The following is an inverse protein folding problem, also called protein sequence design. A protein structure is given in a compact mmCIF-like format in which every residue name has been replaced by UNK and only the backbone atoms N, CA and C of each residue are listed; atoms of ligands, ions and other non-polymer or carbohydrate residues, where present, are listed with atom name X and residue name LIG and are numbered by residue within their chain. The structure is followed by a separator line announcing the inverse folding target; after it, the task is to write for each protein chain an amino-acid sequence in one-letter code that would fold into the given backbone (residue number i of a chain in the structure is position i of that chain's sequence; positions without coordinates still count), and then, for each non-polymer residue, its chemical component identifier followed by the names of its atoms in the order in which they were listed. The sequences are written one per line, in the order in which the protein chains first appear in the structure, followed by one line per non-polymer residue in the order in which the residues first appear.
data_IF_102917322827
#
_entry.id   IF_102917322827
#
_cell.length_a   1.000
_cell.length_b   1.000
_cell.length_c   1.000
_cell.angle_alpha   90.00
_cell.angle_beta   90.00
_cell.angle_gamma   90.00
#
_symmetry.space_group_name_H-M   'P 1'
#
loop_
_entity.id
_entity.type
_entity.pdbx_description
1 polymer ?
#
# COMPACT_ATOMS: atom_id res chain seq x y z
N UNK A 1 22.67 52.58 -21.14
CA UNK A 1 21.88 51.34 -21.61
C UNK A 1 22.50 50.66 -20.65
N UNK A 2 22.92 50.07 -19.53
CA UNK A 2 23.58 49.16 -18.88
C UNK A 2 23.34 48.12 -18.21
N UNK A 3 23.32 46.98 -19.56
CA UNK A 3 22.48 45.90 -19.42
C UNK A 3 23.69 44.56 -18.84
N UNK A 4 23.55 44.33 -17.55
CA UNK A 4 24.66 43.77 -16.63
C UNK A 4 23.65 42.27 -16.46
N UNK A 5 24.14 41.63 -17.20
CA UNK A 5 23.39 40.40 -16.92
C UNK A 5 23.18 39.25 -15.42
N UNK A 6 22.56 39.74 -14.92
CA UNK A 6 22.04 39.33 -13.42
C UNK A 6 22.17 37.64 -13.23
N UNK A 7 23.64 36.72 -13.22
CA UNK A 7 23.61 35.47 -13.40
C UNK A 7 22.62 35.01 -11.96
N UNK A 8 21.76 34.31 -12.42
CA UNK A 8 21.33 33.47 -11.53
C UNK A 8 21.42 32.37 -11.45
N UNK A 9 22.02 32.09 -10.20
CA UNK A 9 22.77 30.84 -9.25
C UNK A 9 21.38 30.12 -8.89
N UNK A 10 20.72 29.25 -9.62
CA UNK A 10 19.41 28.47 -9.23
C UNK A 10 20.32 27.42 -8.01
N UNK A 11 20.20 26.43 -6.78
CA UNK A 11 21.09 26.30 -6.61
C UNK A 11 20.16 24.17 -6.92
N UNK A 12 21.10 24.40 -8.27
CA UNK A 12 21.07 23.03 -8.48
C UNK A 12 21.92 22.43 -7.96
N UNK A 13 21.89 21.33 -7.06
CA UNK A 13 22.70 20.35 -5.83
C UNK A 13 24.17 20.03 -6.70
N UNK A 14 24.89 20.00 -7.58
CA UNK A 14 26.09 19.99 -8.13
C UNK A 14 27.15 20.32 -7.84
N UNK A 15 27.33 20.60 -6.63
CA UNK A 15 28.68 20.97 -5.83
C UNK A 15 30.23 20.04 -6.29
N UNK A 16 31.25 20.18 -6.38
CA UNK A 16 32.03 19.54 -7.36
C UNK A 16 33.12 18.66 -5.55
N UNK A 17 31.79 17.33 -5.26
CA UNK A 17 32.37 16.94 -4.28
C UNK A 17 31.49 15.10 -4.32
N UNK A 18 32.02 14.82 -5.42
CA UNK A 18 32.05 13.24 -5.21
C UNK A 18 30.82 12.90 -4.22
N UNK A 19 29.64 12.31 -4.78
CA UNK A 19 28.71 11.70 -4.06
C UNK A 19 27.32 11.36 -5.63
N UNK A 20 27.24 10.01 -5.87
CA UNK A 20 26.72 9.35 -6.64
C UNK A 20 25.89 9.90 -7.78
N UNK A 21 26.17 9.88 -8.79
CA UNK A 21 25.50 10.41 -10.38
C UNK A 21 23.98 10.08 -10.45
N UNK A 22 23.92 8.68 -9.41
CA UNK A 22 22.44 8.74 -9.58
C UNK A 22 21.33 9.74 -8.93
N UNK A 23 21.80 10.37 -8.31
CA UNK A 23 20.84 11.30 -7.32
C UNK A 23 20.56 12.57 -7.86
N UNK A 24 21.16 13.00 -9.25
CA UNK A 24 21.05 14.09 -9.75
C UNK A 24 19.78 14.57 -10.78
N UNK A 25 19.38 13.33 -11.74
CA UNK A 25 18.31 13.08 -12.56
C UNK A 25 16.74 12.87 -11.58
N UNK A 26 16.69 12.69 -10.71
CA UNK A 26 15.46 12.63 -10.02
C UNK A 26 15.03 13.59 -9.18
N UNK A 27 15.96 14.89 -8.71
CA UNK A 27 15.69 15.97 -8.01
C UNK A 27 14.84 16.98 -9.00
N UNK A 28 15.12 16.50 -10.38
CA UNK A 28 14.35 17.66 -11.00
C UNK A 28 12.85 17.68 -10.96
N UNK A 29 12.38 16.02 -10.78
CA UNK A 29 10.91 15.92 -11.16
C UNK A 29 10.63 15.96 -9.54
N UNK A 30 9.05 16.14 -9.35
CA UNK A 30 7.75 15.98 -8.24
C UNK A 30 8.41 14.55 -7.86
N UNK A 31 8.63 13.94 -6.39
CA UNK A 31 8.58 12.70 -6.26
C UNK A 31 7.25 11.91 -5.57
N UNK A 32 6.73 11.44 -6.24
CA UNK A 32 5.16 11.10 -6.21
C UNK A 32 5.67 9.56 -5.38
N UNK A 33 4.64 9.44 -3.96
CA UNK A 33 4.99 8.75 -3.75
C UNK A 33 3.61 7.82 -3.70
N UNK A 34 3.70 6.21 -3.94
CA UNK A 34 2.49 5.69 -3.72
C UNK A 34 3.04 4.46 -2.92
N UNK A 35 1.48 3.83 -2.12
CA UNK A 35 0.93 3.12 -1.31
C UNK A 35 1.04 1.66 -1.76
N UNK A 36 1.27 0.86 -2.85
CA UNK A 36 1.17 -0.38 -3.35
C UNK A 36 0.40 -1.41 -2.39
N UNK A 37 -0.71 -1.89 -1.94
CA UNK A 37 -1.10 -2.84 -1.22
C UNK A 37 -1.46 -4.40 -2.16
N UNK A 38 -1.10 -4.98 -1.77
CA UNK A 38 -0.85 -6.31 -3.15
C UNK A 38 -2.31 -7.58 -1.84
N UNK A 39 -3.33 -7.69 -2.58
CA UNK A 39 -4.29 -8.75 -1.90
C UNK A 39 -4.25 -10.29 -2.56
N UNK A 40 -3.16 -11.45 -2.30
CA UNK A 40 -2.87 -12.12 -2.83
C UNK A 40 -3.99 -13.44 -2.22
N UNK A 41 -4.20 -13.64 -1.54
CA UNK A 41 -5.00 -14.41 -0.96
C UNK A 41 -5.48 -14.31 0.82
N UNK A 42 -6.57 -15.06 0.89
CA UNK A 42 -6.90 -15.39 2.12
C UNK A 42 -7.27 -16.85 2.59
N UNK A 43 -6.89 -17.19 3.69
CA UNK A 43 -7.50 -18.48 3.80
C UNK A 43 -8.16 -18.76 5.21
N UNK A 44 -8.38 -19.77 6.14
CA UNK A 44 -8.91 -20.45 6.92
C UNK A 44 -10.14 -19.40 7.22
N UNK A 45 -11.14 -19.16 6.71
CA UNK A 45 -12.58 -18.01 6.58
C UNK A 45 -13.47 -18.98 7.14
N UNK A 46 -14.27 -18.45 8.30
CA UNK A 46 -15.00 -18.97 8.79
C UNK A 46 -16.25 -18.87 8.19
N UNK A 47 -16.16 -19.32 6.84
CA UNK A 47 -17.76 -19.49 6.20
C UNK A 47 -18.14 -20.91 6.23
N UNK A 48 -19.30 -21.38 6.38
CA UNK A 48 -19.87 -23.14 6.03
C UNK A 48 -20.75 -22.97 4.76
N UNK A 49 -19.77 -23.39 3.56
CA UNK A 49 -20.68 -23.07 2.24
C UNK A 49 -19.98 -22.50 1.32
N UNK A 50 -20.60 -22.73 -0.22
CA UNK A 50 -19.70 -21.56 -1.41
C UNK A 50 -20.41 -20.57 -1.27
N UNK A 51 -19.76 -19.08 -0.49
CA UNK A 51 -20.55 -18.21 -1.08
C UNK A 51 -19.10 -17.62 -1.57
N UNK A 52 -19.59 -16.15 -1.98
CA UNK A 52 -18.93 -15.21 -2.51
C UNK A 52 -18.26 -13.82 -1.61
N UNK A 53 -16.47 -14.11 -1.64
CA UNK A 53 -15.79 -13.46 -0.65
C UNK A 53 -15.47 -12.32 -1.76
N UNK A 54 -15.25 -11.20 -0.79
CA UNK A 54 -14.41 -9.90 -1.69
C UNK A 54 -13.38 -9.23 -0.31
N UNK A 55 -12.58 -8.48 -0.61
CA UNK A 55 -11.70 -7.98 0.51
C UNK A 55 -11.63 -6.38 0.13
N UNK A 56 -11.70 -5.50 0.99
CA UNK A 56 -11.90 -3.86 1.00
C UNK A 56 -10.90 -3.61 1.49
N UNK A 57 -9.60 -2.97 0.67
CA UNK A 57 -8.82 -2.07 1.42
C UNK A 57 -9.36 -0.42 1.68
N UNK A 58 -8.82 0.09 2.72
CA UNK A 58 -9.27 1.01 3.25
C UNK A 58 -8.29 2.03 3.76
N UNK A 59 -8.13 2.61 3.34
CA UNK A 59 -6.95 4.02 3.33
C UNK A 59 -7.35 5.13 3.92
N UNK A 60 -7.75 5.16 5.20
CA UNK A 60 -8.83 6.58 5.56
C UNK A 60 -10.44 7.03 5.05
N UNK A 61 -10.01 7.36 4.02
CA UNK A 61 -11.68 7.91 3.27
C UNK A 61 -11.26 6.95 2.25
N UNK A 62 -10.51 6.75 1.42
CA UNK A 62 -10.20 5.93 0.18
C UNK A 62 -10.51 4.47 0.38
N UNK A 63 -11.66 4.01 -0.63
CA UNK A 63 -12.00 2.38 -0.43
C UNK A 63 -11.31 1.53 -1.46
N UNK A 64 -10.90 0.58 -1.67
CA UNK A 64 -10.81 -0.22 -2.65
C UNK A 64 -11.36 -1.79 -2.49
N UNK A 65 -12.06 -1.84 -3.62
CA UNK A 65 -12.55 -3.13 -3.41
C UNK A 65 -12.15 -4.47 -4.35
N UNK A 66 -11.69 -6.01 -4.06
CA UNK A 66 -11.33 -6.97 -5.00
C UNK A 66 -12.17 -7.31 -5.58
N UNK A 67 -12.08 -8.46 -6.94
CA UNK A 67 -13.34 -8.69 -7.20
C UNK A 67 -14.28 -9.77 -6.41
N UNK A 68 -15.06 -10.32 -6.72
CA UNK A 68 -15.86 -11.77 -5.59
C UNK A 68 -15.36 -12.54 -6.14
N UNK A 69 -14.90 -13.70 -5.30
CA UNK A 69 -13.99 -15.01 -5.64
C UNK A 69 -14.96 -16.01 -4.66
N UNK A 70 -15.14 -17.38 -4.95
CA UNK A 70 -15.56 -18.34 -4.07
C UNK A 70 -14.62 -18.52 -2.72
N UNK A 71 -15.53 -18.95 -1.88
CA UNK A 71 -14.51 -18.94 -0.66
C UNK A 71 -13.70 -19.98 -0.58
N UNK A 72 -14.23 -21.47 -1.10
CA UNK A 72 -13.34 -22.13 -1.05
C UNK A 72 -12.20 -22.26 -1.68
N UNK A 73 -11.79 -20.86 -2.81
CA UNK A 73 -10.57 -20.53 -3.46
C UNK A 73 -10.32 -19.01 -3.22
N UNK A 74 -10.38 -18.72 -2.11
CA UNK A 74 -10.27 -17.18 -1.82
C UNK A 74 -8.60 -16.32 -1.93
N UNK A 75 -8.48 -16.28 -3.48
CA UNK A 75 -7.44 -15.68 -4.80
C UNK A 75 -7.53 -14.83 -5.21
N UNK A 76 -6.85 -13.51 -5.53
CA UNK A 76 -7.95 -12.82 -5.94
C UNK A 76 -6.40 -12.18 -6.57
N UNK A 77 -5.22 -11.85 -6.32
CA UNK A 77 -3.94 -11.76 -6.72
C UNK A 77 -3.95 -9.73 -7.41
N UNK A 78 -4.40 -9.03 -6.58
CA UNK A 78 -4.96 -7.49 -7.01
C UNK A 78 -4.55 -6.99 -6.15
N UNK A 79 -3.66 -5.78 -7.18
CA UNK A 79 -3.18 -4.62 -6.31
C UNK A 79 -3.82 -2.81 -6.71
N UNK A 80 -3.67 -2.77 -5.24
CA UNK A 80 -4.07 -1.47 -5.09
C UNK A 80 -3.13 0.00 -5.20
N UNK A 81 -3.00 0.95 -5.81
CA UNK A 81 -1.66 2.14 -5.30
C UNK A 81 -2.78 3.40 -5.37
N UNK A 82 -2.33 3.84 -3.85
CA UNK A 82 -3.31 4.53 -3.33
C UNK A 82 -1.14 6.08 -3.22
N UNK A 83 -2.12 7.02 -3.74
CA UNK A 83 -1.28 8.19 -3.72
C UNK A 83 -0.99 8.94 -2.49
N UNK A 84 0.22 8.85 -1.83
CA UNK A 84 0.65 9.20 -1.15
C UNK A 84 -0.53 10.88 -0.50
N UNK A 85 -0.41 11.11 -1.47
CA UNK A 85 -1.02 13.03 -1.45
C UNK A 85 -2.15 12.98 -0.91
N UNK A 86 -3.41 11.78 -1.65
CA UNK A 86 -4.19 11.32 -0.95
C UNK A 86 -4.61 11.14 0.29
N UNK A 87 -3.42 10.46 1.11
CA UNK A 87 -3.17 9.62 2.53
C UNK A 87 -2.98 10.52 3.40
N UNK A 88 -4.60 10.88 4.15
CA UNK A 88 -4.48 11.36 5.31
C UNK A 88 -4.46 10.49 6.71
N UNK A 89 -4.24 9.01 6.37
CA UNK A 89 -4.50 8.05 7.15
C UNK A 89 -3.06 7.53 7.77
N UNK A 90 -2.97 7.19 8.97
CA UNK A 90 -1.36 6.68 9.01
C UNK A 90 -1.44 5.46 8.85
N UNK A 91 -2.74 4.89 8.78
CA UNK A 91 -3.02 3.47 8.91
C UNK A 91 -3.33 2.37 7.70
N UNK A 92 -3.08 1.55 6.89
CA UNK A 92 -4.20 1.05 5.84
C UNK A 92 -4.86 0.17 6.55
N UNK A 93 -6.45 -0.67 6.18
CA UNK A 93 -7.11 -1.61 7.22
C UNK A 93 -7.58 -2.59 5.94
N UNK A 94 -7.09 -3.75 6.11
CA UNK A 94 -7.47 -4.64 4.53
C UNK A 94 -8.57 -5.26 5.65
N UNK A 95 -10.08 -5.52 5.40
CA UNK A 95 -11.31 -6.81 5.46
C UNK A 95 -11.56 -7.61 4.34
N UNK A 96 -11.88 -8.78 4.92
CA UNK A 96 -12.24 -9.59 4.08
C UNK A 96 -13.88 -9.67 4.67
N UNK A 97 -14.52 -10.10 3.96
CA UNK A 97 -16.08 -10.07 4.09
C UNK A 97 -16.64 -10.89 2.96
N UNK A 98 -17.92 -11.71 2.73
CA UNK A 98 -19.21 -11.80 2.11
C UNK A 98 -19.45 -11.15 1.35
N UNK A 99 -20.24 -11.19 -0.41
CA UNK A 99 -20.40 -10.51 -0.78
C UNK A 99 -21.22 -9.71 -0.48
N UNK A 100 -22.38 -10.71 -0.11
CA UNK A 100 -24.02 -10.35 0.27
C UNK A 100 -24.18 -9.99 1.92
N UNK A 101 -23.29 -10.00 2.52
CA UNK A 101 -23.05 -9.43 3.68
C UNK A 101 -22.18 -8.41 4.41
N UNK A 102 -22.57 -7.28 5.15
CA UNK A 102 -21.86 -6.12 5.40
C UNK A 102 -21.36 -6.70 6.68
N UNK A 103 -21.03 -7.89 7.39
CA UNK A 103 -20.26 -8.26 7.88
C UNK A 103 -18.75 -8.54 7.42
N UNK A 104 -17.98 -8.11 8.10
CA UNK A 104 -16.73 -8.90 8.23
C UNK A 104 -16.43 -10.16 8.72
N UNK A 105 -15.17 -10.86 8.05
CA UNK A 105 -14.64 -12.10 8.43
C UNK A 105 -13.62 -11.99 9.24
N UNK A 106 -12.54 -11.12 8.92
CA UNK A 106 -11.23 -10.74 9.37
C UNK A 106 -11.41 -9.36 9.01
N UNK A 107 -10.03 -8.94 9.93
CA UNK A 107 -9.40 -7.68 9.35
C UNK A 107 -7.90 -7.56 9.34
N UNK A 108 -7.17 -6.71 8.32
CA UNK A 108 -5.54 -7.12 8.97
C UNK A 108 -5.54 -5.29 8.52
N UNK A 109 -4.70 -4.87 10.06
CA UNK A 109 -4.17 -3.16 9.70
C UNK A 109 -2.51 -2.89 9.89
N UNK A 110 -2.28 -2.29 8.97
CA UNK A 110 -0.31 -1.60 8.90
C UNK A 110 -0.32 -0.17 9.68
N UNK A 111 0.01 -0.06 10.49
CA UNK A 111 1.09 1.23 10.08
C UNK A 111 1.68 1.73 9.07
N UNK A 112 1.05 3.11 8.52
CA UNK A 112 2.26 3.08 7.05
C UNK A 112 3.48 3.52 7.47
N UNK A 113 4.57 3.72 9.04
CA UNK A 113 5.46 3.92 9.70
C UNK A 113 6.13 3.09 9.44
N UNK A 114 5.78 1.84 9.45
CA UNK A 114 5.85 0.34 9.29
C UNK A 114 6.72 0.01 8.02
N UNK A 115 5.72 0.67 7.26
CA UNK A 115 6.01 0.60 5.47
C UNK A 115 7.37 0.95 5.12
N UNK A 116 8.06 -0.15 4.76
CA UNK A 116 9.53 0.19 4.47
C UNK A 116 8.93 0.84 3.13
N UNK A 117 9.89 2.14 3.06
CA UNK A 117 10.07 3.58 1.53
C UNK A 117 10.63 2.77 0.70
N UNK A 118 10.39 1.85 -0.59
CA UNK A 118 11.01 1.87 -1.49
C UNK A 118 11.81 2.70 -2.66
N UNK A 119 12.99 2.65 -2.66
CA UNK A 119 13.79 3.26 -3.66
C UNK A 119 14.27 2.59 -4.86
N UNK A 120 14.09 3.41 -6.17
CA UNK A 120 14.56 2.52 -6.83
C UNK A 120 16.01 1.98 -6.80
N UNK A 121 16.89 0.41 -6.86
CA UNK A 121 16.55 -0.05 -7.58
C UNK A 121 16.36 -1.23 -6.83
N UNK A 122 15.37 -1.00 -5.40
CA UNK A 122 14.66 -2.05 -4.14
C UNK A 122 13.61 -3.03 -5.21
N UNK A 123 13.90 -4.66 -5.05
CA UNK A 123 13.13 -5.54 -5.20
C UNK A 123 11.49 -5.34 -4.66
N UNK A 124 10.60 -6.17 -5.70
CA UNK A 124 9.62 -6.20 -4.41
C UNK A 124 9.70 -7.01 -3.50
N UNK A 125 8.88 -6.57 -1.95
CA UNK A 125 8.45 -7.16 -1.01
C UNK A 125 8.31 -8.52 -1.32
N UNK A 126 9.06 -9.56 -0.51
CA UNK A 126 8.17 -11.36 -0.98
C UNK A 126 6.54 -10.99 -0.29
N UNK A 127 5.72 -11.36 -1.11
CA UNK A 127 3.98 -11.57 -0.23
C UNK A 127 4.32 -12.12 1.36
N UNK A 128 3.56 -11.65 2.30
CA UNK A 128 4.15 -11.90 4.02
C UNK A 128 2.68 -12.49 4.04
N UNK A 129 2.25 -13.72 4.71
CA UNK A 129 1.54 -14.30 5.45
C UNK A 129 0.94 -12.94 6.99
N UNK A 130 -0.04 -12.64 6.49
CA UNK A 130 -0.65 -11.80 8.01
C UNK A 130 -2.07 -12.99 8.70
N UNK A 131 -1.98 -12.46 10.01
CA UNK A 131 -3.02 -13.06 10.81
C UNK A 131 -3.97 -12.17 10.55
N UNK A 132 -5.25 -12.37 10.19
CA UNK A 132 -6.50 -12.24 10.98
C UNK A 132 -7.10 -11.55 12.21
N UNK A 133 -7.47 -10.32 12.55
CA UNK A 133 -8.14 -10.32 13.59
C UNK A 133 -9.73 -10.70 13.74
N UNK A 134 -10.11 -11.53 14.14
CA UNK A 134 -11.91 -11.35 14.29
C UNK A 134 -12.40 -10.39 14.70
N UNK A 135 -13.91 -10.33 14.37
CA UNK A 135 -14.78 -8.87 15.40
C UNK A 135 -14.40 -8.74 16.74
N UNK A 136 -13.80 -9.65 17.51
CA UNK A 136 -13.44 -9.82 19.08
C UNK A 136 -12.01 -9.06 19.24
N UNK A 137 -11.29 -8.68 18.11
CA UNK A 137 -9.88 -8.58 17.86
C UNK A 137 -8.99 -9.47 18.82
N UNK A 138 -9.88 -10.44 18.78
CA UNK A 138 -8.80 -11.77 19.34
C UNK A 138 -7.98 -12.04 17.93
N UNK A 139 -6.87 -12.51 18.03
CA UNK A 139 -6.14 -12.79 17.06
C UNK A 139 -5.75 -14.28 17.13
N UNK A 140 -7.31 -14.87 16.61
CA UNK A 140 -7.20 -17.10 16.98
C UNK A 140 -6.07 -17.24 17.11
N UNK A 141 -5.76 -17.94 18.38
CA UNK A 141 -4.75 -18.79 18.46
C UNK A 141 -5.01 -20.31 17.25
N UNK A 142 -4.20 -20.88 16.69
CA UNK A 142 -4.35 -21.54 16.13
C UNK A 142 -2.42 -21.90 16.16
N UNK A 143 -1.59 -22.57 17.06
CA UNK A 143 -0.17 -22.81 17.05
C UNK A 143 0.05 -23.59 15.62
#
# INVERSE_FOLDING_TARGET
HDFSLKETRPHLGGGPLHKDKSSSTYDLVEQMQYLYVRVVKAKDLPIFGSSEVIAEVKLGNHRGFTKGVSSNHAEWDQVFAFSKDCIRSSMVEVFVKEREKDDFLGRVWFDLNEVPKRAPPDSQLAPQWQRMEDKRGDKSKAG
#
